data_IF_521240907616
#
_entry.id   IF_521240907616
#
_cell.length_a   1.000
_cell.length_b   1.000
_cell.length_c   1.000
_cell.angle_alpha   90.00
_cell.angle_beta   90.00
_cell.angle_gamma   90.00
#
_symmetry.space_group_name_H-M   'P 1'
#
loop_
_entity.id
_entity.type
_entity.pdbx_description
1 polymer ?
#
# COMPACT_ATOMS: atom_id res chain seq x y z
N UNK A 1 2.54 58.47 27.36
CA UNK A 1 2.20 59.35 26.67
C UNK A 1 0.94 58.68 25.89
N UNK A 2 -0.42 58.59 26.01
CA UNK A 2 -1.67 59.02 25.35
C UNK A 2 -1.76 59.82 24.10
N UNK A 3 -2.17 58.92 23.57
CA UNK A 3 -3.23 59.90 22.18
C UNK A 3 -3.93 58.42 21.73
N UNK A 4 -5.62 58.51 22.13
CA UNK A 4 -6.62 57.77 20.98
C UNK A 4 -7.37 59.17 20.62
N UNK A 5 -8.63 59.20 20.00
CA UNK A 5 -8.98 58.58 18.84
C UNK A 5 -9.78 60.03 17.84
N UNK A 6 -10.20 58.99 16.51
CA UNK A 6 -10.79 59.74 16.03
C UNK A 6 -11.94 59.21 15.09
N UNK A 7 -13.00 59.22 15.42
CA UNK A 7 -14.63 58.75 14.69
C UNK A 7 -14.61 59.74 13.61
N UNK A 8 -14.94 59.04 12.83
CA UNK A 8 -16.05 59.85 11.23
C UNK A 8 -16.99 58.98 11.29
N UNK A 9 -18.04 59.23 10.96
CA UNK A 9 -19.25 58.39 10.36
C UNK A 9 -19.81 59.11 9.09
N UNK A 10 -20.74 58.71 8.65
CA UNK A 10 -21.99 59.13 7.67
C UNK A 10 -21.99 58.65 6.37
N UNK A 11 -23.07 58.03 6.18
CA UNK A 11 -24.25 58.45 5.30
C UNK A 11 -24.49 57.17 3.97
N UNK A 12 -25.17 56.52 3.94
CA UNK A 12 -26.28 56.09 3.01
C UNK A 12 -26.68 57.29 1.45
N UNK A 13 -27.05 56.40 0.48
CA UNK A 13 -27.69 56.69 0.17
C UNK A 13 -28.32 55.32 -0.96
N UNK A 14 -29.78 55.18 -0.55
CA UNK A 14 -30.62 54.12 -1.29
C UNK A 14 -30.72 54.11 -2.96
N UNK A 15 -31.06 53.26 -3.57
CA UNK A 15 -32.17 53.11 -4.85
C UNK A 15 -31.31 51.77 -5.43
N UNK A 16 -32.66 50.78 -4.91
CA UNK A 16 -33.90 50.45 -6.18
C UNK A 16 -33.61 49.59 -7.77
N UNK A 17 -34.22 48.94 -7.66
CA UNK A 17 -34.84 48.09 -8.60
C UNK A 17 -34.02 47.40 -9.74
N UNK A 18 -33.91 46.25 -10.04
CA UNK A 18 -34.75 45.44 -10.95
C UNK A 18 -34.46 44.01 -10.71
N UNK A 19 -35.62 43.13 -10.73
CA UNK A 19 -36.23 41.84 -10.95
C UNK A 19 -35.57 41.48 -12.36
N UNK A 20 -34.93 40.31 -12.11
CA UNK A 20 -35.04 39.51 -12.85
C UNK A 20 -35.66 37.87 -12.67
N UNK A 21 -36.62 37.23 -13.25
CA UNK A 21 -36.85 36.34 -12.81
C UNK A 21 -36.11 35.32 -13.55
N UNK A 22 -36.43 34.33 -12.95
CA UNK A 22 -36.29 32.67 -13.60
C UNK A 22 -35.33 32.34 -14.72
N UNK A 23 -34.36 30.85 -14.07
CA UNK A 23 -34.22 29.60 -14.49
C UNK A 23 -33.90 28.92 -13.57
N UNK A 24 -35.08 28.15 -13.37
CA UNK A 24 -34.89 26.55 -12.77
C UNK A 24 -33.93 26.27 -13.27
N UNK A 25 -32.76 25.62 -13.14
CA UNK A 25 -31.44 24.45 -13.30
C UNK A 25 -31.98 23.50 -12.50
N UNK A 26 -32.39 22.51 -12.02
CA UNK A 26 -31.98 21.08 -11.58
C UNK A 26 -30.54 20.99 -11.81
N UNK A 27 -30.07 20.85 -11.49
CA UNK A 27 -28.71 20.63 -10.98
C UNK A 27 -28.75 19.97 -9.51
N UNK A 28 -29.69 18.13 -9.83
CA UNK A 28 -29.73 17.25 -8.89
C UNK A 28 -27.60 16.58 -9.20
N UNK A 29 -26.85 16.57 -8.20
CA UNK A 29 -26.00 16.39 -8.40
C UNK A 29 -24.63 17.03 -7.01
N UNK A 30 -26.10 17.00 -5.88
CA UNK A 30 -25.21 16.14 -4.70
C UNK A 30 -24.46 14.81 -4.42
N UNK A 31 -23.24 14.81 -5.29
CA UNK A 31 -22.43 13.99 -4.57
C UNK A 31 -22.19 14.23 -3.55
N UNK A 32 -22.51 12.94 -2.55
CA UNK A 32 -22.44 12.99 -1.51
C UNK A 32 -20.60 12.83 -1.48
N UNK A 33 -19.89 13.50 -0.17
CA UNK A 33 -18.99 13.25 -0.03
C UNK A 33 -18.67 11.89 0.65
N UNK A 34 -18.53 10.46 -0.09
CA UNK A 34 -18.30 9.67 0.60
C UNK A 34 -16.67 9.63 1.58
N UNK A 35 -17.19 9.80 2.66
CA UNK A 35 -15.65 10.48 3.22
C UNK A 35 -15.38 8.77 3.47
N UNK A 36 -14.67 7.91 2.64
CA UNK A 36 -14.21 6.84 2.62
C UNK A 36 -14.09 6.01 1.29
N UNK A 37 -13.76 6.74 0.32
CA UNK A 37 -13.54 6.22 -0.96
C UNK A 37 -12.18 6.27 -1.05
N UNK A 38 -11.89 4.65 -0.66
CA UNK A 38 -10.77 4.12 -0.99
C UNK A 38 -10.38 3.83 -2.49
N UNK A 39 -9.42 4.32 -2.72
CA UNK A 39 -8.94 4.78 -3.85
C UNK A 39 -8.65 4.09 -4.46
N UNK A 40 -8.94 3.39 -6.09
CA UNK A 40 -8.54 2.41 -6.51
C UNK A 40 -7.03 2.37 -6.88
N UNK A 41 -6.13 1.99 -6.66
CA UNK A 41 -4.74 1.85 -7.08
C UNK A 41 -4.51 1.26 -8.22
N UNK A 42 -4.10 1.84 -9.36
CA UNK A 42 -3.26 1.29 -10.22
C UNK A 42 -1.80 0.47 -10.08
N UNK A 43 -1.76 -0.96 -10.03
CA UNK A 43 -0.44 -2.22 -10.15
C UNK A 43 -0.18 -3.04 -11.28
N UNK A 44 1.16 -2.79 -12.28
CA UNK A 44 0.46 -4.00 -13.22
C UNK A 44 0.09 -4.03 -13.80
N UNK A 45 -0.49 -1.93 -14.40
CA UNK A 45 -2.15 -1.82 -15.40
C UNK A 45 -3.14 -2.53 -15.03
N UNK A 46 -3.35 -2.96 -13.98
CA UNK A 46 -4.39 -3.47 -13.11
C UNK A 46 -4.85 -2.51 -11.94
N UNK A 47 -6.48 -2.29 -11.75
CA UNK A 47 -6.73 -1.90 -10.78
C UNK A 47 -6.93 -2.85 -9.48
N UNK A 48 -6.45 -2.22 -8.42
CA UNK A 48 -6.46 -3.00 -7.30
C UNK A 48 -7.72 -2.51 -6.42
N UNK A 49 -8.83 -3.11 -6.14
CA UNK A 49 -10.07 -2.50 -5.72
C UNK A 49 -9.84 -3.15 -4.00
N UNK A 50 -10.09 -1.93 -3.52
CA UNK A 50 -10.33 -1.94 -1.82
C UNK A 50 -11.00 -3.03 -0.70
N UNK A 51 -12.43 -3.90 -2.02
CA UNK A 51 -13.23 -4.81 -1.23
C UNK A 51 -13.05 -5.72 -2.04
N UNK A 52 -11.34 -6.03 -2.67
CA UNK A 52 -11.44 -7.43 -2.52
C UNK A 52 -10.41 -7.86 -2.09
N UNK A 53 -9.50 -8.96 -2.06
CA UNK A 53 -8.93 -9.73 -0.72
C UNK A 53 -7.39 -9.19 -1.97
N UNK A 54 -6.05 -9.52 -1.30
CA UNK A 54 -5.15 -9.59 -2.11
C UNK A 54 -5.05 -10.19 -2.98
N UNK A 55 -4.97 -11.53 -3.04
CA UNK A 55 -4.80 -12.53 -3.84
C UNK A 55 -6.19 -12.33 -4.91
N UNK A 56 -7.43 -12.04 -5.04
CA UNK A 56 -8.12 -11.36 -5.88
C UNK A 56 -7.57 -10.11 -6.60
N UNK A 57 -7.16 -9.23 -6.06
CA UNK A 57 -6.20 -8.21 -6.44
C UNK A 57 -5.07 -8.46 -7.59
N UNK A 58 -4.33 -9.60 -6.69
CA UNK A 58 -2.63 -9.80 -7.21
C UNK A 58 -3.08 -10.46 -8.46
N UNK A 59 -3.95 -11.73 -9.04
CA UNK A 59 -4.29 -11.89 -10.29
C UNK A 59 -4.45 -11.41 -11.36
N UNK A 60 -5.26 -10.05 -11.00
CA UNK A 60 -5.12 -9.43 -11.96
C UNK A 60 -3.83 -8.29 -12.56
N UNK A 61 -2.65 -8.45 -11.84
CA UNK A 61 -1.85 -7.45 -12.05
C UNK A 61 -0.92 -8.27 -12.58
N UNK A 62 -0.41 -7.43 -13.70
CA UNK A 62 1.10 -8.30 -14.89
C UNK A 62 1.93 -8.53 -14.61
N UNK A 63 2.38 -7.49 -13.38
CA UNK A 63 3.41 -7.35 -12.64
C UNK A 63 4.14 -8.52 -11.32
N UNK A 64 3.33 -9.57 -11.32
CA UNK A 64 3.07 -10.29 -10.11
C UNK A 64 2.64 -11.48 -10.47
N UNK A 65 2.63 -11.75 -11.65
CA UNK A 65 2.47 -12.93 -12.30
C UNK A 65 3.10 -14.60 -11.87
N UNK A 66 4.71 -14.10 -11.46
CA UNK A 66 5.21 -15.08 -11.01
C UNK A 66 4.70 -15.16 -9.27
N UNK A 67 4.82 -14.46 -8.73
CA UNK A 67 3.77 -14.17 -7.81
C UNK A 67 2.87 -15.04 -7.07
N UNK A 68 2.10 -14.79 -8.01
CA UNK A 68 0.71 -15.54 -7.87
C UNK A 68 1.16 -16.71 -7.89
N UNK A 69 1.56 -17.38 -9.34
CA UNK A 69 2.15 -19.47 -9.63
C UNK A 69 2.84 -19.40 -8.62
N UNK A 70 4.14 -18.57 -7.54
CA UNK A 70 4.75 -19.35 -6.69
C UNK A 70 3.31 -19.64 -4.98
N UNK A 71 2.14 -18.45 -5.00
CA UNK A 71 1.67 -18.49 -4.07
C UNK A 71 0.80 -19.61 -4.51
N UNK A 72 0.49 -19.88 -5.82
CA UNK A 72 -0.92 -21.05 -5.86
C UNK A 72 0.44 -23.03 -5.38
N UNK A 73 1.77 -22.56 -6.47
CA UNK A 73 2.22 -23.90 -6.04
C UNK A 73 2.54 -23.86 -4.39
N UNK A 74 2.61 -23.23 -3.85
CA UNK A 74 2.83 -23.01 -1.88
C UNK A 74 1.71 -23.80 -1.65
N UNK A 75 0.62 -23.70 -2.29
CA UNK A 75 -0.75 -23.65 -1.84
C UNK A 75 -1.43 -22.69 -0.33
N UNK A 76 -0.56 -21.41 -0.54
CA UNK A 76 -0.78 -20.20 0.43
C UNK A 76 -2.15 -19.36 -0.01
N UNK A 77 -3.01 -20.01 -1.46
CA UNK A 77 -4.09 -19.28 -1.75
C UNK A 77 -4.98 -18.46 -0.51
N UNK A 78 -5.22 -20.38 -0.13
CA UNK A 78 -6.78 -20.03 0.98
C UNK A 78 -6.05 -19.24 2.28
N UNK A 79 -4.74 -19.15 2.67
CA UNK A 79 -4.37 -18.28 3.54
C UNK A 79 -4.39 -16.95 3.41
N UNK A 80 -3.58 -16.75 2.28
CA UNK A 80 -4.05 -15.33 1.75
C UNK A 80 -5.56 -14.31 1.91
N UNK A 81 -6.53 -15.55 0.98
CA UNK A 81 -7.46 -15.05 0.92
C UNK A 81 -8.22 -14.48 2.48
N UNK A 82 -7.72 -15.20 3.50
CA UNK A 82 -8.19 -15.56 5.26
C UNK A 82 -8.33 -13.93 5.11
N UNK A 83 -9.28 -14.04 6.65
CA UNK A 83 -9.70 -12.92 7.08
C UNK A 83 -8.25 -11.55 7.52
N UNK A 84 -7.83 -11.86 7.74
CA UNK A 84 -6.57 -11.44 7.86
C UNK A 84 -6.38 -10.52 9.03
N UNK A 85 -6.47 -9.36 9.40
CA UNK A 85 -5.55 -8.94 8.43
C UNK A 85 -3.74 -8.74 8.06
N UNK A 86 -3.61 -8.59 7.01
CA UNK A 86 -1.96 -8.99 6.69
C UNK A 86 -1.29 -7.64 5.97
N UNK A 87 -0.30 -7.58 6.01
CA UNK A 87 0.96 -6.70 5.34
C UNK A 87 1.75 -7.49 4.34
N UNK A 88 1.85 -7.72 3.14
CA UNK A 88 2.13 -8.44 2.19
C UNK A 88 3.30 -7.50 1.51
N UNK A 89 4.18 -7.64 1.70
CA UNK A 89 5.60 -6.95 0.07
C UNK A 89 5.91 -8.03 -0.34
N UNK A 90 5.11 -7.05 -2.02
CA UNK A 90 5.07 -8.06 -2.98
C UNK A 90 5.91 -7.62 -4.26
N UNK A 91 6.95 -8.89 -4.13
CA UNK A 91 8.03 -8.34 -5.68
C UNK A 91 7.21 -8.65 -6.70
N UNK A 92 8.22 -7.89 -7.52
CA UNK A 92 7.39 -7.71 -8.98
C UNK A 92 8.05 -8.70 -9.88
N UNK A 93 7.64 -9.24 -10.97
CA UNK A 93 8.59 -10.25 -11.74
C UNK A 93 9.94 -9.91 -11.95
N UNK A 94 10.42 -8.37 -12.45
CA UNK A 94 11.53 -7.74 -12.13
C UNK A 94 12.06 -8.13 -11.07
N UNK A 95 11.52 -8.08 -9.81
CA UNK A 95 12.72 -8.95 -8.64
C UNK A 95 12.78 -9.79 -8.74
N UNK A 96 12.14 -10.83 -8.89
CA UNK A 96 11.99 -12.79 -9.46
C UNK A 96 13.66 -12.35 -10.08
N UNK A 97 13.54 -11.73 -11.43
CA UNK A 97 14.19 -11.66 -12.39
C UNK A 97 15.79 -11.52 -11.90
N UNK A 98 16.05 -10.72 -10.96
CA UNK A 98 17.41 -10.42 -10.21
C UNK A 98 17.39 -11.81 -9.34
N UNK A 99 16.78 -12.54 -9.52
CA UNK A 99 17.36 -13.76 -8.40
C UNK A 99 18.61 -14.65 -9.51
N UNK A 100 19.55 -15.54 -9.33
CA UNK A 100 19.92 -16.59 -10.15
C UNK A 100 19.02 -16.99 -10.83
N UNK A 101 19.31 -17.68 -12.22
CA UNK A 101 19.04 -17.91 -13.39
C UNK A 101 17.98 -19.25 -13.10
N UNK A 102 17.27 -19.91 -13.02
CA UNK A 102 16.46 -21.09 -12.70
C UNK A 102 16.59 -21.54 -11.22
N UNK A 103 16.43 -20.27 -10.52
CA UNK A 103 15.83 -19.91 -9.08
C UNK A 103 14.72 -20.24 -9.10
N UNK A 104 14.13 -19.68 -9.52
CA UNK A 104 12.13 -19.47 -9.83
C UNK A 104 11.67 -21.28 -9.98
N UNK A 105 12.33 -21.37 -11.25
CA UNK A 105 11.94 -22.50 -11.85
C UNK A 105 11.94 -23.73 -10.43
N UNK A 106 12.95 -23.62 -9.87
CA UNK A 106 13.56 -24.64 -8.71
C UNK A 106 12.39 -24.97 -7.77
N UNK A 107 12.15 -23.72 -7.18
CA UNK A 107 11.48 -23.30 -6.21
C UNK A 107 10.23 -23.66 -6.15
N UNK A 108 9.39 -23.37 -7.43
CA UNK A 108 8.04 -23.62 -7.90
C UNK A 108 7.69 -25.42 -7.99
N UNK A 109 9.08 -26.02 -8.11
CA UNK A 109 8.58 -27.37 -8.33
C UNK A 109 8.46 -28.33 -6.78
N UNK A 110 7.75 -29.34 -6.60
CA UNK A 110 6.74 -29.62 -5.67
C UNK A 110 7.81 -30.38 -4.93
N UNK A 111 9.16 -30.40 -4.97
CA UNK A 111 9.78 -30.77 -3.89
C UNK A 111 10.31 -29.45 -3.07
N UNK A 112 10.20 -29.01 -3.58
CA UNK A 112 10.49 -27.89 -3.03
C UNK A 112 9.41 -26.55 -2.31
N UNK A 113 8.59 -27.16 -2.23
CA UNK A 113 7.61 -26.34 -1.78
C UNK A 113 7.40 -25.70 -0.24
N UNK A 114 8.27 -26.84 0.43
CA UNK A 114 8.22 -26.11 1.83
C UNK A 114 9.62 -25.10 1.81
N UNK A 115 10.79 -24.95 1.19
CA UNK A 115 11.24 -23.58 1.09
C UNK A 115 10.58 -22.60 0.35
N UNK A 116 9.77 -22.77 -0.94
CA UNK A 116 9.00 -21.51 -1.04
C UNK A 116 7.73 -21.43 -0.21
N UNK A 117 6.95 -21.83 0.39
CA UNK A 117 6.24 -21.40 1.19
C UNK A 117 7.05 -20.73 2.23
N UNK A 118 8.21 -21.34 2.80
CA UNK A 118 9.09 -20.24 4.00
C UNK A 118 9.30 -19.14 3.35
N UNK A 119 9.93 -18.94 2.51
CA UNK A 119 9.90 -17.54 1.34
C UNK A 119 9.03 -16.77 0.80
N UNK A 120 7.86 -16.95 0.46
CA UNK A 120 6.40 -16.58 1.04
C UNK A 120 5.95 -16.03 2.10
N UNK A 121 5.85 -17.04 2.93
CA UNK A 121 5.51 -16.59 4.12
C UNK A 121 6.38 -15.28 5.29
N UNK A 122 7.54 -15.08 4.73
CA UNK A 122 8.53 -14.44 5.09
C UNK A 122 8.13 -12.92 4.64
N UNK A 123 8.03 -12.86 3.47
CA UNK A 123 7.34 -11.75 2.68
C UNK A 123 5.64 -11.03 3.39
N UNK A 124 5.01 -12.12 4.24
CA UNK A 124 3.65 -11.79 4.53
C UNK A 124 4.24 -11.28 6.64
N UNK A 125 3.38 -10.31 6.66
CA UNK A 125 4.08 -9.73 8.40
C UNK A 125 2.27 -9.69 9.01
N UNK A 126 1.51 -9.96 10.36
CA UNK A 126 0.73 -10.03 10.66
C UNK A 126 0.44 -8.82 10.86
N UNK A 127 -0.93 -7.93 10.54
CA UNK A 127 -1.51 -7.12 11.09
C UNK A 127 -1.30 -6.11 9.92
N UNK A 128 -2.03 -5.14 9.70
CA UNK A 128 -2.13 -3.82 8.76
C UNK A 128 -1.32 -2.84 8.88
N UNK A 129 0.13 -3.08 7.93
CA UNK A 129 1.24 -1.61 8.79
C UNK A 129 1.08 -1.04 7.05
N UNK A 130 0.61 0.72 7.27
CA UNK A 130 0.67 0.82 6.00
C UNK A 130 1.99 1.93 6.57
N UNK A 131 2.34 2.59 5.22
CA UNK A 131 3.74 3.41 5.09
C UNK A 131 3.83 4.57 6.05
N UNK A 132 2.58 4.81 6.27
CA UNK A 132 3.00 6.10 7.82
C UNK A 132 3.06 5.57 9.20
N UNK A 133 2.83 4.25 9.00
CA UNK A 133 2.86 3.62 10.43
C UNK A 133 4.23 2.79 10.35
N UNK A 134 4.48 2.29 8.92
CA UNK A 134 6.48 1.75 9.16
C UNK A 134 7.17 2.89 8.78
N UNK A 135 6.87 4.69 8.71
CA UNK A 135 7.40 5.63 8.95
C UNK A 135 7.74 5.82 10.39
N UNK A 136 6.48 5.75 11.05
CA UNK A 136 6.46 6.35 12.52
C UNK A 136 7.18 5.17 13.27
N UNK A 137 7.20 3.92 13.10
CA UNK A 137 8.24 2.96 13.59
C UNK A 137 9.41 3.00 13.40
N UNK A 138 9.83 3.48 12.50
CA UNK A 138 11.01 3.52 11.58
C UNK A 138 11.93 4.65 13.15
N UNK A 139 11.01 6.04 12.93
CA UNK A 139 11.48 7.27 13.39
C UNK A 139 11.53 6.76 15.26
N UNK A 140 10.71 5.84 15.48
CA UNK A 140 10.48 5.92 16.82
C UNK A 140 11.37 4.35 17.65
N UNK A 141 12.08 3.80 16.27
CA UNK A 141 13.18 2.68 16.44
C UNK A 141 14.59 3.53 16.24
N UNK A 142 14.88 4.54 16.27
CA UNK A 142 15.92 5.31 15.75
C UNK A 142 16.47 4.95 14.32
N UNK A 143 15.55 5.01 13.31
CA UNK A 143 16.06 5.07 11.49
C UNK A 143 15.60 3.42 11.35
N UNK A 144 15.27 3.01 12.31
CA UNK A 144 14.43 1.10 12.02
C UNK A 144 13.56 0.85 12.87
N UNK A 145 13.11 -0.26 11.86
CA UNK A 145 11.46 -0.82 12.44
C UNK A 145 12.10 -2.01 12.35
N UNK A 146 11.66 -3.34 13.06
CA UNK A 146 11.85 -4.93 13.04
C UNK A 146 10.53 -5.13 12.78
N UNK A 147 10.43 -5.69 11.67
CA UNK A 147 8.83 -6.36 11.56
C UNK A 147 8.99 -7.75 11.16
N UNK A 148 7.85 -8.12 12.40
CA UNK A 148 8.22 -9.77 12.31
C UNK A 148 7.34 -10.42 11.84
N UNK A 149 7.75 -11.38 10.58
CA UNK A 149 6.73 -12.17 9.43
C UNK A 149 6.00 -13.55 9.59
N UNK A 150 5.62 -13.63 8.90
CA UNK A 150 4.85 -15.49 9.65
C UNK A 150 5.07 -16.62 9.36
N UNK A 151 6.36 -16.34 8.77
CA UNK A 151 7.56 -17.68 8.62
C UNK A 151 7.64 -17.39 10.76
N UNK A 152 8.17 -16.40 10.88
CA UNK A 152 8.68 -15.95 12.31
C UNK A 152 10.01 -15.40 12.57
N UNK A 153 11.09 -15.04 11.15
CA UNK A 153 12.06 -13.84 10.92
C UNK A 153 11.38 -12.52 10.76
N UNK A 154 12.84 -11.93 10.54
CA UNK A 154 12.74 -10.44 11.30
C UNK A 154 12.79 -9.74 9.62
N UNK A 155 12.11 -8.83 8.89
CA UNK A 155 12.60 -8.11 7.96
C UNK A 155 12.72 -6.30 8.59
N UNK A 156 13.79 -5.93 8.49
CA UNK A 156 14.35 -4.70 9.39
C UNK A 156 13.81 -3.81 8.05
N UNK A 157 13.17 -2.53 8.36
CA UNK A 157 12.60 -1.50 7.79
C UNK A 157 13.30 -0.23 8.25
N UNK A 158 13.94 0.53 6.97
CA UNK A 158 14.76 1.64 7.52
C UNK A 158 14.49 2.70 6.28
N UNK A 159 14.66 3.86 6.26
CA UNK A 159 14.06 4.70 5.27
C UNK A 159 15.73 5.19 4.72
N UNK A 160 15.38 5.45 3.56
CA UNK A 160 16.97 6.20 2.30
C UNK A 160 15.87 7.25 1.81
N UNK A 161 16.33 8.52 2.18
CA UNK A 161 15.50 9.32 1.84
C UNK A 161 13.89 9.43 1.93
N UNK A 162 12.96 9.40 0.88
CA UNK A 162 11.55 9.25 1.45
C UNK A 162 11.36 7.78 0.81
N UNK A 163 12.20 6.48 0.42
CA UNK A 163 11.98 5.38 -0.14
C UNK A 163 11.54 4.42 1.55
N UNK A 164 10.77 3.90 1.87
CA UNK A 164 11.41 2.86 2.81
C UNK A 164 12.23 1.64 2.25
N UNK A 165 13.57 1.02 2.71
CA UNK A 165 13.55 0.33 2.37
C UNK A 165 13.60 -1.05 3.70
N UNK A 166 13.34 -2.43 2.34
CA UNK A 166 13.36 -3.56 3.33
C UNK A 166 14.84 -4.32 3.26
N UNK A 167 15.77 -4.69 5.02
CA UNK A 167 16.89 -5.27 5.04
C UNK A 167 16.42 -6.69 5.19
N UNK A 168 17.05 -7.71 4.67
CA UNK A 168 16.20 -9.28 5.14
C UNK A 168 17.37 -9.93 5.94
N UNK A 169 17.15 -11.01 6.33
CA UNK A 169 18.37 -11.60 7.12
C UNK A 169 20.00 -12.30 7.17
N UNK A 170 19.49 -11.88 5.43
CA UNK A 170 21.19 -12.30 4.66
C UNK A 170 21.48 -11.07 4.17
N UNK A 171 21.02 -10.13 4.27
CA UNK A 171 21.67 -8.10 4.44
C UNK A 171 21.22 -8.15 3.02
N UNK A 172 20.01 -8.82 2.25
CA UNK A 172 19.26 -8.36 0.99
C UNK A 172 18.94 -7.06 1.05
N UNK A 173 18.66 -6.22 0.02
CA UNK A 173 17.78 -5.72 0.45
C UNK A 173 16.78 -4.87 -0.65
N UNK A 174 15.56 -5.10 -0.45
CA UNK A 174 14.44 -4.42 -1.45
C UNK A 174 14.14 -3.08 -1.07
N UNK A 175 13.48 -2.22 -1.86
CA UNK A 175 12.94 -0.96 -2.11
C UNK A 175 11.37 -1.23 -2.36
N UNK A 176 10.74 -0.49 -1.72
CA UNK A 176 9.42 -0.82 -1.23
C UNK A 176 9.11 0.80 -2.82
N UNK A 177 8.39 0.14 -4.05
CA UNK A 177 8.52 0.96 -4.74
C UNK A 177 6.89 1.57 -5.33
N UNK A 178 5.80 0.98 -4.52
CA UNK A 178 4.79 1.80 -4.83
C UNK A 178 4.31 0.81 -3.23
N UNK A 179 3.81 2.01 -2.09
CA UNK A 179 3.02 1.78 -0.87
C UNK A 179 1.47 1.84 -0.45
N UNK A 180 1.16 1.37 -0.04
CA UNK A 180 -0.15 1.51 0.24
C UNK A 180 -1.51 1.35 -0.52
N UNK A 181 -1.51 -0.06 -1.04
CA UNK A 181 -2.57 -0.75 -1.85
C UNK A 181 -3.25 -1.23 -1.15
N UNK A 182 -4.15 -0.93 -0.66
CA UNK A 182 -4.98 -1.54 0.53
C UNK A 182 -5.84 -2.41 -0.22
N UNK A 183 -6.50 -3.50 0.44
CA UNK A 183 -7.49 -4.43 0.52
C UNK A 183 -7.99 -4.57 1.27
N UNK A 184 -9.31 -5.50 1.38
CA UNK A 184 -10.42 -6.10 2.28
C UNK A 184 -9.78 -6.66 3.64
N UNK A 185 -8.79 -7.59 3.24
CA UNK A 185 -7.87 -8.42 4.34
C UNK A 185 -6.49 -7.67 4.39
N UNK A 186 -5.91 -6.66 4.45
CA UNK A 186 -5.09 -6.29 4.07
C UNK A 186 -4.43 -5.32 3.33
N UNK A 187 -2.68 -4.57 3.27
CA UNK A 187 -2.34 -4.15 2.51
C UNK A 187 -1.20 -4.84 1.55
N UNK A 188 -0.53 -4.23 0.80
CA UNK A 188 0.27 -4.84 -0.30
C UNK A 188 1.14 -3.47 -0.35
N UNK A 189 3.00 -3.83 -0.44
CA UNK A 189 3.91 -2.78 -0.51
C UNK A 189 4.66 -3.69 -1.43
N UNK A 190 4.47 -3.01 -2.64
CA UNK A 190 5.62 -3.41 -4.12
C UNK A 190 6.95 -3.11 -3.69
N UNK A 191 7.56 -4.45 -3.94
CA UNK A 191 8.85 -4.44 -3.82
C UNK A 191 9.98 -4.70 -4.75
N UNK A 192 10.81 -4.15 -5.55
CA UNK A 192 12.09 -4.23 -6.40
C UNK A 192 12.79 -5.48 -6.39
N UNK A 193 12.91 -6.29 -4.87
CA UNK A 193 13.79 -7.32 -4.89
C UNK A 193 12.93 -8.43 -4.08
N UNK A 194 13.14 -9.69 -4.00
CA UNK A 194 12.61 -10.74 -3.29
C UNK A 194 13.60 -10.95 -2.34
N UNK A 195 12.31 -10.19 -0.65
CA UNK A 195 13.83 -10.65 0.09
C UNK A 195 13.49 -12.50 0.45
N UNK A 196 14.96 -13.19 1.07
CA UNK A 196 15.49 -14.29 1.37
C UNK A 196 15.40 -14.27 2.88
N UNK A 197 14.97 -15.41 3.51
CA UNK A 197 14.60 -15.86 5.31
C UNK A 197 16.06 -16.66 4.94
N UNK A 198 16.52 -16.60 6.24
CA UNK A 198 17.89 -17.53 6.62
C UNK A 198 18.18 -19.16 6.59
#
# INVERSE_FOLDING_TARGET
>A
MTFTPTRAALLATLAAGAMFTAACSSMDGMGGMDAGASSTVMVGGAAMYPNKTIVENAVNSRDHTTLVAAVTAAGLVPTLSGPGPFTVFAPTNAAFAKLPAGTVETLVQPANKATLTQILTYHVVSGRVSAADLVSQIRAGGGRARLTTVEGGVLTASLRGDAVILTDEKGGIATVTQADVFQSNGVIHVTDTVSLPN
#
